data_IF_997163830300
#
_entry.id   IF_997163830300
#
_cell.length_a   1.000
_cell.length_b   1.000
_cell.length_c   1.000
_cell.angle_alpha   90.00
_cell.angle_beta   90.00
_cell.angle_gamma   90.00
#
_symmetry.space_group_name_H-M   'P 1'
#
loop_
_entity.id
_entity.type
_entity.pdbx_description
1 polymer ?
#
# COMPACT_ATOMS: atom_id res chain seq x y z
N UNK A 1 -23.28 -20.35 -1.84
CA UNK A 1 -22.12 -21.63 -1.17
C UNK A 1 -21.11 -22.19 -2.73
N UNK A 2 -20.07 -21.61 -2.71
CA UNK A 2 -19.31 -22.38 -1.68
C UNK A 2 -17.68 -21.55 -1.18
N UNK A 3 -17.47 -20.17 -2.01
CA UNK A 3 -16.00 -19.46 -1.97
C UNK A 3 -16.01 -18.07 -0.76
N UNK A 4 -16.97 -17.88 0.17
CA UNK A 4 -16.98 -17.16 0.94
C UNK A 4 -16.52 -17.83 2.50
N UNK A 5 -16.21 -18.98 2.79
CA UNK A 5 -16.70 -19.86 3.97
C UNK A 5 -14.87 -20.33 4.32
N UNK A 6 -13.95 -19.67 3.34
CA UNK A 6 -12.35 -19.77 3.73
C UNK A 6 -11.35 -19.24 4.28
N UNK A 7 -12.79 -17.63 3.98
CA UNK A 7 -11.33 -16.57 5.10
C UNK A 7 -11.96 -16.34 6.53
N UNK A 8 -12.51 -17.19 6.73
CA UNK A 8 -13.34 -16.85 8.41
C UNK A 8 -12.09 -17.62 9.36
N UNK A 9 -11.63 -18.53 8.84
CA UNK A 9 -11.03 -19.26 9.89
C UNK A 9 -9.58 -19.24 10.42
N UNK A 10 -9.20 -18.12 10.43
CA UNK A 10 -7.25 -18.09 10.54
C UNK A 10 -7.25 -16.58 11.27
N UNK A 11 -7.91 -15.78 12.22
CA UNK A 11 -7.75 -14.75 13.03
C UNK A 11 -8.32 -14.62 14.54
N UNK A 12 -8.65 -15.52 14.61
CA UNK A 12 -9.52 -15.55 16.14
C UNK A 12 -8.94 -16.58 17.19
N UNK A 13 -7.91 -17.30 17.09
CA UNK A 13 -7.26 -17.65 18.68
C UNK A 13 -7.31 -16.89 20.25
N UNK A 14 -8.23 -17.51 20.60
CA UNK A 14 -8.66 -17.10 21.72
C UNK A 14 -7.44 -17.88 22.67
N UNK A 15 -7.21 -17.08 23.46
CA UNK A 15 -6.62 -18.00 25.14
C UNK A 15 -7.44 -18.48 26.27
N UNK A 16 -7.39 -19.76 26.60
CA UNK A 16 -7.86 -21.08 27.49
C UNK A 16 -7.77 -20.12 28.51
N UNK A 17 -8.61 -19.69 29.51
CA UNK A 17 -8.78 -20.12 30.89
C UNK A 17 -9.89 -20.09 31.56
N UNK A 18 -9.77 -20.61 32.92
CA UNK A 18 -10.97 -21.46 33.47
C UNK A 18 -12.01 -20.69 34.56
N UNK A 19 -12.99 -21.24 35.08
CA UNK A 19 -13.92 -20.58 35.95
C UNK A 19 -14.91 -19.69 36.67
N UNK A 20 -15.48 -20.37 36.87
CA UNK A 20 -17.55 -19.87 37.23
C UNK A 20 -17.56 -18.82 38.61
N UNK A 21 -18.28 -17.55 38.04
CA UNK A 21 -19.24 -17.44 39.21
C UNK A 21 -18.62 -15.85 39.13
N UNK A 22 -18.86 -15.29 37.79
CA UNK A 22 -18.92 -13.56 37.71
C UNK A 22 -19.17 -13.80 36.26
N UNK A 23 -19.94 -14.66 35.71
CA UNK A 23 -19.99 -15.30 34.22
C UNK A 23 -20.71 -14.36 33.04
N UNK A 24 -21.47 -13.35 34.01
CA UNK A 24 -23.18 -12.81 33.23
C UNK A 24 -22.48 -11.87 32.22
N UNK A 25 -21.40 -10.94 33.32
CA UNK A 25 -21.16 -9.55 33.04
C UNK A 25 -19.93 -9.75 32.33
N UNK A 26 -18.93 -10.58 32.56
CA UNK A 26 -17.54 -10.88 31.85
C UNK A 26 -17.82 -11.46 30.32
N UNK A 27 -19.40 -12.58 30.48
CA UNK A 27 -19.49 -12.76 28.70
C UNK A 27 -19.76 -11.76 28.03
N UNK A 28 -20.64 -10.81 28.79
CA UNK A 28 -21.05 -9.85 28.30
C UNK A 28 -19.87 -8.51 27.49
N UNK A 29 -18.80 -8.30 28.58
CA UNK A 29 -18.01 -7.32 28.64
C UNK A 29 -17.13 -8.33 27.95
N UNK A 30 -16.37 -9.48 27.63
CA UNK A 30 -16.06 -9.97 26.02
C UNK A 30 -16.70 -10.27 24.96
N UNK A 31 -17.70 -10.18 24.93
CA UNK A 31 -18.92 -9.76 23.43
C UNK A 31 -18.93 -9.16 22.75
N UNK A 32 -19.00 -7.63 23.66
CA UNK A 32 -18.57 -6.56 23.50
C UNK A 32 -17.29 -5.66 22.96
N UNK A 33 -16.20 -6.44 23.90
CA UNK A 33 -14.76 -6.32 23.33
C UNK A 33 -14.52 -6.75 21.98
N UNK A 34 -14.93 -7.78 21.56
CA UNK A 34 -15.13 -8.94 20.58
C UNK A 34 -15.50 -7.77 19.33
N UNK A 35 -16.80 -7.50 19.58
CA UNK A 35 -17.21 -6.29 18.42
C UNK A 35 -16.70 -5.39 18.46
N UNK A 36 -16.23 -4.40 19.34
CA UNK A 36 -15.08 -3.35 18.98
C UNK A 36 -14.24 -4.16 18.30
N UNK A 37 -13.64 -4.93 18.77
CA UNK A 37 -12.04 -5.17 17.97
C UNK A 37 -12.44 -5.55 16.82
N UNK A 38 -13.43 -6.02 16.37
CA UNK A 38 -13.82 -6.55 15.02
C UNK A 38 -14.11 -5.59 14.06
N UNK A 39 -14.91 -4.31 15.37
CA UNK A 39 -14.67 -3.06 13.95
C UNK A 39 -13.69 -2.00 14.17
N UNK A 40 -12.70 -2.57 14.75
CA UNK A 40 -12.10 -1.43 14.66
C UNK A 40 -10.90 -2.27 13.28
N UNK A 41 -10.61 -3.61 13.64
CA UNK A 41 -10.24 -4.09 12.27
C UNK A 41 -10.25 -4.15 11.10
N UNK A 42 -12.16 -3.79 10.70
CA UNK A 42 -12.57 -3.71 9.18
C UNK A 42 -12.41 -2.36 9.15
N UNK A 43 -12.16 -1.32 9.99
CA UNK A 43 -12.03 0.03 9.22
C UNK A 43 -10.65 0.08 9.71
N UNK A 44 -9.74 -0.64 9.74
CA UNK A 44 -8.53 -0.07 9.31
C UNK A 44 -8.04 -0.95 8.07
N UNK A 45 -8.83 -2.31 7.89
CA UNK A 45 -8.82 -2.85 6.42
C UNK A 45 -9.65 -2.25 5.15
N UNK A 46 -10.19 -1.15 5.16
CA UNK A 46 -11.13 -0.52 4.87
C UNK A 46 -10.20 0.76 4.45
N UNK A 47 -9.44 1.43 4.99
CA UNK A 47 -8.70 2.73 4.91
C UNK A 47 -6.95 1.80 3.75
N UNK A 48 -6.66 0.83 4.62
CA UNK A 48 -5.60 -0.09 3.46
C UNK A 48 -6.68 0.15 2.18
N UNK A 49 -7.30 -0.25 2.07
CA UNK A 49 -8.20 -0.94 0.59
C UNK A 49 -8.23 0.39 -0.02
N UNK A 50 -8.27 1.92 0.70
CA UNK A 50 -8.73 2.73 0.25
C UNK A 50 -7.46 3.92 -0.56
N UNK A 51 -6.00 3.31 0.74
CA UNK A 51 -5.13 4.03 0.30
C UNK A 51 -4.32 3.08 -0.78
N UNK A 52 -4.75 1.73 -1.10
CA UNK A 52 -4.10 1.04 -2.03
C UNK A 52 -4.91 1.32 -3.69
N UNK A 53 -6.01 1.48 -3.51
CA UNK A 53 -7.24 2.09 -4.61
C UNK A 53 -6.51 3.36 -5.07
N UNK A 54 -5.70 3.89 -4.55
CA UNK A 54 -5.48 5.61 -4.29
C UNK A 54 -4.31 5.50 -5.32
N UNK A 55 -3.54 4.56 -4.29
CA UNK A 55 -2.25 4.05 -4.99
C UNK A 55 -2.27 4.10 -6.43
N UNK A 56 -2.97 2.95 -6.46
CA UNK A 56 -3.09 2.00 -8.13
C UNK A 56 -3.80 3.39 -9.13
N UNK A 57 -4.56 3.85 -9.33
CA UNK A 57 -5.36 4.86 -9.27
C UNK A 57 -4.19 6.21 -10.00
N UNK A 58 -3.06 6.02 -9.36
CA UNK A 58 -2.15 7.52 -9.40
C UNK A 58 -1.11 6.96 -10.26
N UNK A 59 -0.58 5.63 -10.60
CA UNK A 59 0.12 5.29 -11.83
C UNK A 59 -0.26 6.10 -13.21
N UNK A 60 0.92 6.70 -13.93
CA UNK A 60 1.17 6.67 -15.24
C UNK A 60 1.59 5.54 -16.16
N UNK A 61 0.59 4.92 -16.99
CA UNK A 61 1.11 3.91 -17.50
C UNK A 61 1.96 4.21 -19.44
N UNK A 62 3.15 4.65 -19.04
CA UNK A 62 3.42 4.21 -20.45
C UNK A 62 3.86 3.16 -21.36
N UNK A 63 3.23 2.94 -22.58
CA UNK A 63 3.65 1.08 -23.45
C UNK A 63 4.57 1.66 -24.12
N UNK A 64 5.46 0.39 -24.60
CA UNK A 64 6.24 0.40 -25.53
C UNK A 64 7.70 1.25 -24.75
N UNK A 65 7.99 1.09 -23.47
CA UNK A 65 8.97 2.41 -23.02
C UNK A 65 9.86 0.92 -21.61
N UNK A 66 10.64 1.04 -21.27
CA UNK A 66 11.42 0.22 -20.71
C UNK A 66 12.70 1.06 -19.94
N UNK A 67 12.67 1.00 -18.29
CA UNK A 67 13.66 1.98 -18.03
C UNK A 67 15.15 1.13 -18.42
N UNK A 68 15.94 2.68 -18.63
CA UNK A 68 17.81 2.31 -18.90
C UNK A 68 18.32 1.54 -17.57
N UNK A 69 18.43 0.08 -16.72
CA UNK A 69 18.59 0.17 -15.76
C UNK A 69 20.19 0.38 -15.17
N UNK A 70 21.01 0.31 -16.39
CA UNK A 70 22.46 0.69 -15.85
C UNK A 70 22.54 2.33 -15.55
N UNK A 71 21.85 3.12 -16.37
CA UNK A 71 22.62 4.37 -16.40
C UNK A 71 21.32 5.11 -15.36
N UNK A 72 20.23 4.69 -15.09
CA UNK A 72 19.57 5.07 -14.33
C UNK A 72 19.67 4.76 -12.41
N UNK A 73 20.68 3.58 -12.37
CA UNK A 73 21.41 3.31 -11.22
C UNK A 73 22.27 4.10 -11.19
N UNK A 74 23.25 4.50 -12.16
CA UNK A 74 24.50 5.47 -11.95
C UNK A 74 23.58 7.23 -11.68
N UNK A 75 22.47 7.13 -12.21
CA UNK A 75 21.88 8.71 -11.58
C UNK A 75 21.20 8.05 -10.24
N UNK A 76 21.37 7.03 -9.51
CA UNK A 76 20.94 6.33 -8.20
C UNK A 76 19.73 6.23 -8.37
N UNK A 77 19.28 5.76 -9.07
CA UNK A 77 18.01 5.38 -8.95
C UNK A 77 18.27 3.49 -8.19
N UNK A 78 17.19 2.93 -7.51
CA UNK A 78 17.63 1.61 -7.03
C UNK A 78 16.83 0.77 -8.02
N UNK A 79 17.63 -0.37 -8.45
CA UNK A 79 16.41 -1.64 -8.55
C UNK A 79 16.07 -2.46 -6.68
N UNK A 80 14.64 -2.55 -6.63
CA UNK A 80 13.88 -3.21 -5.74
C UNK A 80 14.02 -4.64 -5.35
N UNK A 81 13.33 -5.22 -6.45
CA UNK A 81 12.96 -6.31 -6.69
C UNK A 81 12.34 -7.05 -8.10
N UNK A 82 12.62 -7.97 -8.24
CA UNK A 82 11.31 -8.88 -9.59
C UNK A 82 10.82 -9.90 -9.47
N UNK A 83 9.19 -10.02 -10.14
CA UNK A 83 8.26 -11.12 -9.58
C UNK A 83 7.87 -11.34 -11.09
N UNK A 84 7.48 -12.89 -11.38
CA UNK A 84 7.11 -13.48 -12.48
C UNK A 84 5.39 -13.39 -12.19
N UNK A 85 4.75 -12.54 -12.20
CA UNK A 85 3.02 -12.11 -12.45
C UNK A 85 2.19 -12.46 -13.48
N UNK A 86 1.22 -12.58 -13.50
CA UNK A 86 0.41 -13.20 -14.82
C UNK A 86 -0.11 -11.65 -15.25
N UNK A 87 -0.30 -10.98 -14.34
CA UNK A 87 -0.54 -9.84 -15.07
C UNK A 87 -0.24 -8.32 -14.83
N UNK A 88 -0.96 -7.20 -15.03
CA UNK A 88 0.26 -6.02 -14.74
C UNK A 88 -0.78 -5.13 -13.51
N UNK A 89 -1.96 -5.94 -13.54
CA UNK A 89 -2.70 -5.44 -12.24
C UNK A 89 -2.77 -5.50 -10.63
N UNK A 90 -1.87 -7.30 -11.07
CA UNK A 90 -0.55 -7.81 -9.70
C UNK A 90 0.51 -7.00 -9.24
N UNK A 91 1.18 -6.40 -10.60
CA UNK A 91 2.35 -5.89 -10.48
C UNK A 91 2.26 -4.07 -10.22
N UNK A 92 1.08 -3.71 -10.64
CA UNK A 92 0.52 -2.71 -9.70
C UNK A 92 0.41 -2.67 -8.14
N UNK A 93 -0.53 -3.45 -7.68
CA UNK A 93 -0.59 -3.53 -5.94
C UNK A 93 0.73 -4.30 -5.44
N UNK A 94 1.30 -4.92 -5.78
CA UNK A 94 2.76 -5.25 -5.90
C UNK A 94 3.68 -3.90 -5.40
N UNK A 95 3.71 -3.30 -6.07
CA UNK A 95 4.42 -1.91 -5.95
C UNK A 95 4.05 -1.11 -4.92
N UNK A 96 2.70 -1.07 -4.98
CA UNK A 96 1.61 -0.13 -3.78
C UNK A 96 2.19 -0.60 -2.02
N UNK A 97 1.95 -2.32 -2.63
CA UNK A 97 2.72 -2.89 -0.93
C UNK A 97 4.39 -2.98 -0.68
N UNK A 98 4.76 -2.39 -1.77
CA UNK A 98 6.45 -2.61 -1.81
C UNK A 98 7.25 -1.11 -1.28
N UNK A 99 7.65 -1.01 -0.32
CA UNK A 99 8.38 0.19 0.14
C UNK A 99 9.20 0.91 -0.70
N UNK A 100 8.74 2.27 -0.79
CA UNK A 100 9.71 3.03 -1.63
C UNK A 100 9.60 2.69 -3.31
N UNK A 101 8.85 1.80 -3.60
CA UNK A 101 8.40 1.67 -4.99
C UNK A 101 7.63 3.09 -5.82
N UNK A 102 8.25 3.37 -6.54
CA UNK A 102 7.55 4.89 -7.16
C UNK A 102 7.88 4.56 -8.37
N UNK A 103 8.27 3.32 -9.25
CA UNK A 103 8.13 3.11 -10.82
C UNK A 103 8.43 1.77 -11.27
N UNK A 104 7.12 0.84 -11.95
CA UNK A 104 7.67 -0.53 -12.05
C UNK A 104 7.60 -0.88 -13.63
N UNK A 105 7.88 -1.72 -14.30
CA UNK A 105 8.07 -2.21 -16.02
C UNK A 105 7.55 -3.76 -15.88
N UNK A 106 6.67 -3.36 -16.80
CA UNK A 106 6.07 -5.37 -17.00
C UNK A 106 6.44 -5.59 -18.07
N UNK A 107 6.41 -6.56 -18.54
CA UNK A 107 7.06 -7.58 -19.78
C UNK A 107 5.29 -8.34 -20.05
N UNK A 108 4.93 -7.68 -21.52
CA UNK A 108 3.89 -7.95 -22.00
C UNK A 108 3.69 -9.53 -22.52
N UNK A 109 5.10 -9.42 -23.32
CA UNK A 109 5.19 -11.01 -24.02
C UNK A 109 5.74 -11.71 -23.33
N UNK A 110 6.19 -12.18 -22.06
CA UNK A 110 6.60 -13.71 -21.71
C UNK A 110 6.61 -13.58 -20.16
N UNK A 111 5.10 -14.30 -19.67
CA UNK A 111 4.80 -14.87 -18.18
C UNK A 111 4.23 -13.63 -17.87
N UNK A 112 4.45 -12.21 -17.81
CA UNK A 112 4.34 -11.18 -16.94
C UNK A 112 5.24 -10.85 -16.23
N UNK A 113 6.34 -10.88 -16.38
CA UNK A 113 7.99 -10.49 -15.47
C UNK A 113 6.97 -9.29 -14.86
N UNK A 114 7.42 -8.50 -13.76
CA UNK A 114 7.52 -7.44 -13.17
C UNK A 114 8.67 -6.76 -12.21
N UNK A 115 9.11 -5.70 -12.44
CA UNK A 115 10.45 -5.22 -12.07
C UNK A 115 10.41 -3.78 -11.25
N UNK A 116 10.52 -3.75 -10.66
CA UNK A 116 10.14 -2.55 -9.45
C UNK A 116 11.06 -1.88 -9.08
N UNK A 117 11.59 -0.71 -9.23
CA UNK A 117 12.15 0.53 -8.66
C UNK A 117 11.91 1.27 -8.10
N UNK A 118 12.69 2.08 -7.50
CA UNK A 118 12.88 3.50 -6.98
C UNK A 118 13.21 4.39 -7.68
N UNK A 119 13.08 5.07 -8.23
CA UNK A 119 13.41 6.19 -9.18
C UNK A 119 13.55 7.78 -8.47
N UNK A 120 12.91 8.14 -7.13
CA UNK A 120 12.63 8.94 -6.83
C UNK A 120 11.85 10.14 -7.12
N UNK A 121 11.32 11.65 -6.35
CA UNK A 121 10.63 12.30 -6.79
C UNK A 121 10.36 12.98 -8.11
N UNK A 122 9.59 13.36 -8.76
CA UNK A 122 9.25 14.00 -9.87
C UNK A 122 10.11 15.30 -9.82
N UNK A 123 10.65 16.23 -8.86
CA UNK A 123 11.92 17.18 -9.05
C UNK A 123 13.15 16.59 -8.95
N UNK A 124 13.47 15.43 -8.64
CA UNK A 124 14.56 14.66 -8.88
C UNK A 124 14.66 13.32 -9.70
N UNK A 125 13.84 13.34 -10.61
CA UNK A 125 13.55 11.49 -11.27
C UNK A 125 14.34 11.25 -12.00
N UNK A 126 15.46 9.69 -11.10
CA UNK A 126 16.29 9.04 -12.09
C UNK A 126 16.08 8.29 -12.91
N UNK A 127 15.09 7.79 -13.33
CA UNK A 127 15.17 6.98 -14.54
C UNK A 127 15.07 7.25 -15.73
N UNK A 128 15.69 7.04 -16.35
CA UNK A 128 16.20 6.71 -17.79
C UNK A 128 15.20 5.93 -18.99
N UNK A 129 14.06 6.33 -19.51
CA UNK A 129 13.45 5.78 -20.23
C UNK A 129 13.89 5.55 -21.70
N UNK A 130 13.92 4.23 -22.55
CA UNK A 130 14.17 3.99 -23.74
C UNK A 130 12.97 3.57 -24.43
N UNK A 131 12.45 3.82 -25.39
CA UNK A 131 11.17 3.21 -26.38
C UNK A 131 11.94 0.89 -26.56
N UNK A 132 11.05 0.27 -26.09
CA UNK A 132 11.38 -1.07 -25.87
C UNK A 132 9.72 -1.68 -26.91
N UNK A 133 10.00 -1.86 -27.54
CA UNK A 133 8.38 -3.20 -27.85
C UNK A 133 8.17 -4.05 -27.06
N UNK A 134 6.87 -3.93 -26.48
CA UNK A 134 6.63 -5.65 -25.74
C UNK A 134 6.70 -5.00 -24.42
N UNK A 135 7.25 -4.17 -23.69
CA UNK A 135 7.35 -3.73 -22.22
C UNK A 135 6.57 -2.35 -21.93
N UNK A 136 5.68 -2.41 -20.64
CA UNK A 136 5.10 -1.18 -20.10
C UNK A 136 5.95 -0.81 -19.10
N UNK A 137 5.72 0.65 -18.92
CA UNK A 137 6.49 0.90 -17.80
C UNK A 137 5.32 1.89 -17.31
N UNK A 138 5.37 1.85 -15.81
CA UNK A 138 4.20 2.90 -15.06
C UNK A 138 4.86 4.07 -13.70
N UNK A 139 4.51 4.85 -13.84
CA UNK A 139 5.25 5.82 -12.70
C UNK A 139 4.47 6.51 -12.04
N UNK A 140 4.80 6.52 -10.67
CA UNK A 140 3.36 7.23 -9.60
C UNK A 140 3.59 8.36 -9.60
N UNK A 141 2.64 9.15 -10.28
CA UNK A 141 2.27 10.31 -10.06
C UNK A 141 1.45 10.45 -8.76
N UNK A 142 2.65 10.52 -7.38
CA UNK A 142 1.68 10.80 -6.19
C UNK A 142 2.13 12.11 -6.18
N UNK A 143 0.84 13.31 -6.11
CA UNK A 143 0.92 14.73 -5.68
C UNK A 143 1.44 14.19 -4.18
N UNK A 144 3.00 14.74 -3.63
CA UNK A 144 2.82 13.81 -2.21
C UNK A 144 3.09 14.94 -1.20
N UNK A 145 1.20 15.72 -1.68
CA UNK A 145 1.01 16.52 -0.81
C UNK A 145 0.53 16.36 -0.02
N UNK A 146 -0.07 15.13 0.43
CA UNK A 146 -1.76 14.65 1.08
C UNK A 146 -1.46 14.43 2.57
N UNK A 147 -0.10 13.03 2.72
CA UNK A 147 0.19 13.10 3.79
C UNK A 147 0.82 14.38 4.88
N UNK A 148 1.62 15.05 4.32
CA UNK A 148 2.44 16.65 4.50
C UNK A 148 1.10 17.39 4.67
N UNK A 149 0.10 17.97 4.20
CA UNK A 149 -1.16 18.68 4.52
C UNK A 149 -1.91 17.88 6.20
N UNK A 150 -1.95 17.07 5.71
CA UNK A 150 -2.45 16.21 7.38
C UNK A 150 -1.63 16.94 8.44
N UNK A 151 -0.33 16.75 7.82
CA UNK A 151 0.77 17.05 8.83
C UNK A 151 0.81 18.13 9.36
N UNK A 152 0.59 19.35 8.49
CA UNK A 152 0.61 20.33 8.51
C UNK A 152 -0.68 21.13 9.46
N UNK A 153 -2.21 20.37 8.67
CA UNK A 153 -3.23 20.87 9.70
C UNK A 153 -3.46 20.17 11.44
N UNK A 154 -2.49 19.53 11.67
CA UNK A 154 -2.34 18.65 13.18
C UNK A 154 -1.73 19.68 13.78
N UNK A 155 -0.20 20.20 13.20
CA UNK A 155 0.36 21.50 13.66
C UNK A 155 -0.17 22.88 13.82
N UNK A 156 -1.19 23.26 12.92
CA UNK A 156 -1.54 24.45 12.93
C UNK A 156 -2.48 24.72 14.22
N UNK A 157 -3.64 23.17 14.37
CA UNK A 157 -4.26 23.03 15.16
C UNK A 157 -3.61 23.29 16.44
N UNK A 158 -2.57 22.32 16.98
CA UNK A 158 -2.14 22.33 18.07
C UNK A 158 -1.52 23.55 18.27
N UNK A 159 -0.81 24.68 17.38
CA UNK A 159 -0.81 25.98 17.41
C UNK A 159 -1.65 26.75 18.48
N UNK A 160 -2.83 27.06 17.44
CA UNK A 160 -4.40 26.96 17.81
C UNK A 160 -4.91 27.14 18.86
N UNK A 161 -4.57 25.90 19.65
CA UNK A 161 -4.72 25.03 21.10
C UNK A 161 -4.14 25.56 22.43
N UNK A 162 -2.65 25.79 22.10
CA UNK A 162 -1.82 26.60 22.92
C UNK A 162 -1.98 28.43 22.61
N UNK A 163 -2.39 28.89 21.67
CA UNK A 163 -2.35 30.65 21.94
C UNK A 163 -4.16 30.61 22.78
N UNK A 164 -4.43 29.40 23.14
CA UNK A 164 -5.95 29.48 23.95
C UNK A 164 -5.48 29.78 25.46
N UNK A 165 -4.44 29.16 25.65
CA UNK A 165 -4.15 29.03 26.90
C UNK A 165 -3.05 30.49 27.63
N UNK A 166 -3.15 31.22 26.52
CA UNK A 166 -2.23 32.72 27.03
C UNK A 166 -3.14 33.87 27.08
#
# INVERSE_FOLDING_TARGET
MLAITKFYTHVCTFPSTTMVSKVSTLLLLILVSCLVSCSEQFLRFKRADIDLQTCIANFDIHRDKIIRTQDSQKMGAKYLTEFDLGTREECLRLCCETDNCDVFVFEEKNSGGCYLFHCGPPENFKCKFTHHANYSSAVLAINRHLPDLESQIKLTKHEQDLSKLR
#
